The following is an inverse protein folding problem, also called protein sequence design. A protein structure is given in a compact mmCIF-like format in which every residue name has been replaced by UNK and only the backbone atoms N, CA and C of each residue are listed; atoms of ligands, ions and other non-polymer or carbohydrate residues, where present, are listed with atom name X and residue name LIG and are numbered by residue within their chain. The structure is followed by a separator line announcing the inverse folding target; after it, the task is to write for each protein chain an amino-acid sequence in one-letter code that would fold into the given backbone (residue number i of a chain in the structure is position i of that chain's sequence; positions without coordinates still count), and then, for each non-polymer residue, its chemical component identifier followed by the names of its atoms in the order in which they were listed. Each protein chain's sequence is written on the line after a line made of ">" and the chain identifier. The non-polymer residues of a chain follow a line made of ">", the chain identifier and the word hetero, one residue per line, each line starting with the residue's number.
data_IF_845774432168
#
_entry.id   IF_845774432168
#
_cell.length_a   1.000
_cell.length_b   1.000
_cell.length_c   1.000
_cell.angle_alpha   90.00
_cell.angle_beta   90.00
_cell.angle_gamma   90.00
#
_symmetry.space_group_name_H-M   'P 1'
#
loop_
_entity.id
_entity.type
_entity.pdbx_description
1 polymer ?
#
# COMPACT_ATOMS: atom_id res chain seq x y z
N UNK A 1 -48.46 -48.29 62.79
CA UNK A 1 -48.45 -47.81 61.29
C UNK A 1 -46.65 -47.29 61.00
N UNK A 2 -46.23 -48.31 60.64
CA UNK A 2 -45.15 -48.23 60.19
C UNK A 2 -45.36 -47.12 59.02
N UNK A 3 -45.03 -46.36 58.65
CA UNK A 3 -44.49 -45.51 57.00
C UNK A 3 -43.58 -45.87 56.69
N UNK A 4 -43.84 -46.52 55.34
CA UNK A 4 -42.95 -47.57 54.48
C UNK A 4 -41.93 -46.29 53.84
N UNK A 5 -40.97 -45.78 54.50
CA UNK A 5 -39.61 -44.51 53.99
C UNK A 5 -39.12 -45.17 52.62
N UNK A 6 -39.12 -46.35 52.26
CA UNK A 6 -38.25 -47.03 51.09
C UNK A 6 -39.01 -46.17 50.08
N UNK A 7 -40.21 -45.68 49.72
CA UNK A 7 -40.37 -45.07 48.31
C UNK A 7 -39.97 -43.79 48.16
N UNK A 8 -39.49 -43.07 48.77
CA UNK A 8 -38.71 -41.53 49.04
C UNK A 8 -37.34 -41.70 48.66
N UNK A 9 -36.38 -42.59 48.94
CA UNK A 9 -35.12 -42.94 49.02
C UNK A 9 -34.93 -42.81 47.45
N UNK A 10 -35.94 -43.95 46.78
CA UNK A 10 -35.61 -44.38 45.41
C UNK A 10 -35.79 -43.16 44.19
N UNK A 11 -36.53 -42.21 44.49
CA UNK A 11 -36.75 -41.10 43.91
C UNK A 11 -35.82 -40.03 44.06
N UNK A 12 -35.03 -40.07 45.01
CA UNK A 12 -34.00 -38.92 45.21
C UNK A 12 -32.76 -39.53 44.26
N UNK A 13 -32.26 -41.09 44.09
CA UNK A 13 -31.43 -41.45 43.42
C UNK A 13 -31.54 -40.89 42.06
N UNK A 14 -32.34 -41.15 41.13
CA UNK A 14 -33.22 -40.79 40.22
C UNK A 14 -32.89 -39.11 39.63
N UNK A 15 -33.68 -38.35 40.60
CA UNK A 15 -33.26 -37.02 40.53
C UNK A 15 -31.34 -36.07 40.80
N UNK A 16 -30.65 -37.47 41.38
CA UNK A 16 -29.37 -37.08 41.83
C UNK A 16 -28.58 -37.29 40.56
N UNK A 17 -28.75 -38.89 39.50
CA UNK A 17 -28.78 -38.92 38.42
C UNK A 17 -28.91 -37.98 37.05
N UNK A 18 -30.07 -37.66 37.33
CA UNK A 18 -30.33 -36.39 36.35
C UNK A 18 -29.96 -34.94 36.15
N UNK A 19 -29.09 -34.91 37.58
CA UNK A 19 -28.67 -33.24 37.96
C UNK A 19 -26.89 -33.87 37.57
N UNK A 20 -26.79 -35.08 37.77
CA UNK A 20 -25.31 -35.00 37.24
C UNK A 20 -25.03 -35.30 35.84
N UNK A 21 -26.29 -36.12 35.26
CA UNK A 21 -26.02 -35.72 33.56
C UNK A 21 -26.39 -33.99 33.22
N UNK A 22 -26.98 -33.49 34.04
CA UNK A 22 -27.28 -32.43 33.50
C UNK A 22 -25.86 -31.11 33.25
N UNK A 23 -25.41 -31.40 34.43
CA UNK A 23 -23.77 -30.99 35.02
C UNK A 23 -23.01 -31.06 33.66
N UNK A 24 -22.83 -32.62 33.61
CA UNK A 24 -21.87 -33.09 32.81
C UNK A 24 -22.01 -32.45 31.54
N UNK A 25 -23.45 -32.97 30.72
CA UNK A 25 -23.80 -32.30 29.47
C UNK A 25 -23.80 -30.82 29.31
N UNK A 26 -23.67 -29.85 30.62
CA UNK A 26 -23.72 -28.42 30.47
C UNK A 26 -21.61 -27.76 30.22
N UNK A 27 -21.30 -29.14 30.97
CA UNK A 27 -19.54 -29.00 30.77
C UNK A 27 -19.25 -29.38 29.41
N UNK A 28 -20.07 -30.40 29.11
CA UNK A 28 -19.35 -31.01 27.61
C UNK A 28 -19.93 -29.81 26.36
N UNK A 29 -20.53 -29.22 26.66
CA UNK A 29 -21.43 -27.94 25.21
C UNK A 29 -20.68 -26.38 26.22
N UNK A 30 -20.15 -26.54 27.05
CA UNK A 30 -19.08 -25.17 27.90
C UNK A 30 -17.70 -25.88 26.53
N UNK A 31 -17.01 -26.87 26.73
CA UNK A 31 -15.93 -26.92 26.39
C UNK A 31 -16.00 -27.16 24.59
N UNK A 32 -17.07 -27.78 24.49
CA UNK A 32 -17.16 -27.72 22.53
C UNK A 32 -17.33 -26.11 22.37
N UNK A 33 -18.05 -25.30 23.02
CA UNK A 33 -18.19 -23.52 22.34
C UNK A 33 -16.51 -23.63 22.62
N UNK A 34 -16.35 -23.85 24.12
CA UNK A 34 -14.71 -22.98 23.97
C UNK A 34 -13.66 -23.58 23.08
N UNK A 35 -14.03 -25.11 22.49
CA UNK A 35 -12.89 -25.38 21.58
C UNK A 35 -13.54 -24.97 20.02
N UNK A 36 -14.23 -24.56 20.10
CA UNK A 36 -14.64 -24.10 18.59
C UNK A 36 -14.18 -22.65 18.56
N UNK A 37 -14.47 -21.72 19.59
CA UNK A 37 -13.18 -20.41 19.76
C UNK A 37 -12.09 -20.15 19.56
N UNK A 38 -11.76 -21.43 20.39
CA UNK A 38 -10.30 -21.32 20.00
C UNK A 38 -9.67 -21.52 18.51
N UNK A 39 -10.47 -22.61 18.03
CA UNK A 39 -10.15 -23.32 16.74
C UNK A 39 -10.40 -22.33 15.37
N UNK A 40 -11.28 -21.46 15.51
CA UNK A 40 -11.44 -19.84 14.31
C UNK A 40 -10.25 -19.13 15.05
N UNK A 41 -10.47 -18.34 16.24
CA UNK A 41 -8.96 -17.78 16.47
C UNK A 41 -7.65 -18.42 16.41
N UNK A 42 -7.17 -19.59 15.94
CA UNK A 42 -6.00 -20.48 15.35
C UNK A 42 -6.15 -20.39 14.10
N UNK A 43 -7.20 -20.41 13.39
CA UNK A 43 -7.45 -20.37 11.64
C UNK A 43 -6.98 -19.50 11.32
N UNK A 44 -7.79 -18.06 12.13
CA UNK A 44 -7.68 -16.93 11.43
C UNK A 44 -5.73 -15.97 11.88
N UNK A 45 -5.96 -16.68 13.20
CA UNK A 45 -3.68 -16.29 12.72
C UNK A 45 -2.72 -17.42 11.78
N UNK A 46 -3.03 -18.05 11.59
CA UNK A 46 -2.90 -18.81 10.67
C UNK A 46 -3.11 -18.20 9.49
N UNK A 47 -4.40 -18.23 8.82
CA UNK A 47 -4.41 -17.11 7.50
C UNK A 47 -3.75 -15.67 7.94
N UNK A 48 -3.94 -15.03 8.63
CA UNK A 48 -3.64 -13.97 8.59
C UNK A 48 -1.70 -13.84 8.46
N UNK A 49 -1.23 -14.93 8.97
CA UNK A 49 0.42 -15.25 8.89
C UNK A 49 0.70 -15.54 7.39
N UNK A 50 -0.55 -16.69 7.36
CA UNK A 50 0.14 -17.12 5.29
C UNK A 50 0.17 -15.62 4.31
N UNK A 51 -0.69 -14.60 4.96
CA UNK A 51 -1.02 -13.68 3.84
C UNK A 51 0.33 -12.61 4.51
N UNK A 52 0.78 -12.44 5.46
CA UNK A 52 1.71 -11.66 5.80
C UNK A 52 2.98 -12.46 5.04
N UNK A 53 3.30 -13.67 4.92
CA UNK A 53 4.28 -14.28 4.59
C UNK A 53 4.37 -14.38 2.52
N UNK A 54 2.99 -14.24 2.35
CA UNK A 54 2.37 -13.69 1.08
C UNK A 54 2.97 -12.56 0.26
N UNK A 55 2.18 -11.38 1.23
CA UNK A 55 2.94 -10.23 1.17
C UNK A 55 4.89 -9.86 1.31
N UNK A 56 5.19 -10.35 2.28
CA UNK A 56 6.59 -10.12 2.27
C UNK A 56 7.52 -10.57 1.13
N UNK A 57 7.21 -11.98 0.45
CA UNK A 57 7.74 -12.95 -0.65
C UNK A 57 7.32 -11.84 -1.69
N UNK A 58 6.13 -11.41 -1.84
CA UNK A 58 5.78 -10.45 -3.22
C UNK A 58 6.43 -9.37 -3.08
N UNK A 59 7.43 -8.97 -1.92
CA UNK A 59 7.48 -7.26 -1.98
C UNK A 59 9.17 -7.86 -1.96
N UNK A 60 9.63 -9.20 -2.12
CA UNK A 60 11.04 -9.55 -2.67
C UNK A 60 11.04 -9.40 -4.57
N UNK A 61 10.25 -10.24 -5.00
CA UNK A 61 10.33 -9.98 -6.39
C UNK A 61 9.87 -8.88 -6.85
N UNK A 62 10.25 -8.38 -8.21
CA UNK A 62 10.25 -6.87 -8.89
C UNK A 62 9.68 -7.40 -10.27
N UNK A 63 8.48 -6.22 -10.01
CA UNK A 63 7.76 -5.63 -11.30
C UNK A 63 6.77 -6.97 -11.55
N UNK A 64 6.41 -7.79 -10.48
CA UNK A 64 5.17 -9.24 -10.70
C UNK A 64 3.98 -8.41 -10.19
N UNK A 65 2.87 -9.07 -11.62
CA UNK A 65 1.23 -9.30 -10.81
C UNK A 65 1.05 -10.82 -10.65
N UNK A 66 0.64 -10.80 -9.22
CA UNK A 66 0.16 -11.96 -9.10
C UNK A 66 -1.14 -12.55 -8.50
N UNK A 67 -1.99 -13.49 -8.48
CA UNK A 67 -3.25 -13.78 -8.10
C UNK A 67 -2.89 -14.69 -6.30
N UNK A 68 -3.34 -14.43 -5.85
CA UNK A 68 -3.63 -14.81 -4.59
C UNK A 68 -5.00 -15.11 -4.11
N UNK A 69 -5.12 -16.42 -3.18
CA UNK A 69 -6.43 -16.63 -3.35
C UNK A 69 -6.79 -15.94 -1.64
N UNK A 70 -7.90 -15.50 -1.03
CA UNK A 70 -8.40 -14.51 -0.63
C UNK A 70 -9.86 -15.75 0.60
N UNK A 71 -9.18 -15.06 2.13
CA UNK A 71 -10.13 -16.02 3.04
C UNK A 71 -11.13 -15.59 2.89
N UNK A 72 -12.76 -16.52 3.11
CA UNK A 72 -13.87 -16.22 2.95
C UNK A 72 -14.53 -14.76 3.57
N UNK A 73 -13.39 -14.69 4.62
CA UNK A 73 -13.96 -13.45 5.68
C UNK A 73 -13.22 -12.15 4.94
N UNK A 74 -12.29 -12.03 4.15
CA UNK A 74 -12.08 -10.80 3.59
C UNK A 74 -10.59 -10.54 4.27
N UNK A 75 -10.29 -9.29 3.07
CA UNK A 75 -9.00 -8.37 3.88
C UNK A 75 -9.35 -7.45 3.89
N UNK A 76 -8.74 -6.88 5.30
CA UNK A 76 -9.62 -5.15 5.83
C UNK A 76 -7.94 -4.81 6.23
N UNK A 77 -8.33 -3.13 5.06
CA UNK A 77 -6.82 -2.31 5.32
C UNK A 77 -6.91 -0.78 6.14
N UNK A 78 -6.54 -0.44 7.14
CA UNK A 78 -6.47 0.16 7.82
C UNK A 78 -5.28 1.17 8.03
N UNK A 79 -5.08 2.18 8.43
CA UNK A 79 -3.85 3.46 8.49
C UNK A 79 -3.93 4.46 9.32
N UNK A 80 -3.84 4.49 10.33
CA UNK A 80 -3.61 5.75 11.81
C UNK A 80 -3.27 7.17 10.96
N UNK A 81 -3.46 8.17 11.01
CA UNK A 81 -2.54 9.19 11.06
C UNK A 81 -1.21 9.31 11.17
N UNK A 82 -1.18 8.51 12.38
CA UNK A 82 0.45 8.17 12.93
C UNK A 82 1.35 7.32 12.01
N UNK A 83 0.36 6.65 10.83
CA UNK A 83 1.49 5.55 9.75
C UNK A 83 0.87 4.14 11.15
N UNK A 84 0.73 3.71 11.52
CA UNK A 84 0.45 2.27 12.54
C UNK A 84 -0.74 1.99 11.00
N UNK A 85 -0.01 1.14 9.96
CA UNK A 85 -0.61 0.43 9.21
C UNK A 85 -0.84 -0.98 9.53
N UNK A 86 -2.36 -1.94 8.89
CA UNK A 86 -2.20 -2.96 9.80
C UNK A 86 -3.46 -3.48 8.77
N UNK A 87 -3.26 -4.76 8.23
CA UNK A 87 -4.43 -5.44 7.61
C UNK A 87 -5.20 -6.22 8.60
N UNK A 88 -6.03 -6.83 9.00
CA UNK A 88 -7.04 -7.66 9.80
C UNK A 88 -8.10 -8.65 8.85
N UNK A 89 -7.87 -9.86 9.38
CA UNK A 89 -8.56 -11.24 9.08
C UNK A 89 -9.38 -11.85 10.22
N UNK A 90 -11.03 -11.20 10.15
CA UNK A 90 -11.74 -11.74 11.61
C UNK A 90 -11.20 -11.82 12.58
N UNK A 91 -10.79 -10.25 12.85
CA UNK A 91 -10.41 -10.07 14.29
C UNK A 91 -8.65 -10.34 14.74
N UNK A 92 -7.85 -11.23 13.68
CA UNK A 92 -6.48 -11.14 13.88
C UNK A 92 -5.74 -10.30 13.17
N UNK A 93 -5.04 -9.04 13.92
CA UNK A 93 -4.26 -8.19 12.99
C UNK A 93 -3.22 -8.29 13.11
N UNK A 94 -2.30 -7.88 11.98
CA UNK A 94 -0.71 -7.97 11.58
C UNK A 94 -0.90 -6.57 11.23
N UNK A 95 0.64 -5.98 11.78
CA UNK A 95 1.37 -4.56 11.58
C UNK A 95 1.95 -4.76 10.26
N UNK A 96 1.88 -3.73 9.64
CA UNK A 96 2.79 -3.55 7.96
C UNK A 96 3.34 -2.44 8.30
N UNK A 97 4.53 -2.71 7.85
CA UNK A 97 5.56 -1.39 8.08
C UNK A 97 6.32 -1.38 6.16
N UNK A 98 5.81 -2.11 5.52
CA UNK A 98 5.74 -2.00 4.34
C UNK A 98 5.21 -0.91 3.43
N UNK A 99 5.58 -0.21 2.42
CA UNK A 99 4.63 0.43 1.55
C UNK A 99 3.55 0.15 0.57
N UNK A 100 2.99 -0.51 1.24
CA UNK A 100 1.78 -0.94 0.77
C UNK A 100 0.48 -0.21 0.46
N UNK A 101 -0.60 -0.44 -0.45
CA UNK A 101 -1.76 0.28 -0.90
C UNK A 101 -2.71 -0.98 -1.44
N UNK A 102 -3.55 -0.73 -0.77
CA UNK A 102 -4.60 -1.36 -0.92
C UNK A 102 -6.07 -0.52 -0.21
N UNK A 103 -7.43 -1.02 -1.04
CA UNK A 103 -8.54 -0.42 -0.77
C UNK A 103 -8.64 -1.07 0.82
N UNK A 104 -10.26 -0.12 1.25
CA UNK A 104 -10.16 -0.10 2.34
C UNK A 104 -10.88 -2.48 2.66
N UNK A 105 -11.05 -3.32 1.98
CA UNK A 105 -11.73 -4.17 2.07
C UNK A 105 -11.31 -5.05 0.52
N UNK A 106 -11.06 -6.01 0.56
CA UNK A 106 -11.05 -7.13 -0.55
C UNK A 106 -11.53 -8.29 0.01
N UNK A 107 -12.67 -8.20 -0.56
CA UNK A 107 -13.86 -9.72 -0.94
C UNK A 107 -13.43 -10.29 -2.02
N UNK A 108 -14.10 -11.29 -2.20
CA UNK A 108 -14.01 -12.49 -3.43
C UNK A 108 -12.85 -13.58 -3.07
N UNK A 109 -12.64 -14.34 -4.03
CA UNK A 109 -11.96 -16.01 -3.76
C UNK A 109 -10.11 -15.27 -3.95
N UNK A 110 -10.04 -14.18 -4.54
CA UNK A 110 -8.60 -13.93 -5.20
C UNK A 110 -8.74 -12.25 -5.21
N UNK A 111 -7.54 -12.36 -5.14
CA UNK A 111 -6.75 -10.73 -4.70
C UNK A 111 -5.43 -10.43 -5.75
N UNK A 112 -5.22 -9.25 -6.30
CA UNK A 112 -4.19 -9.19 -7.64
C UNK A 112 -2.90 -8.96 -6.39
N UNK A 113 -1.96 -9.04 -5.91
CA UNK A 113 -0.60 -8.33 -5.94
C UNK A 113 0.26 -8.27 -6.75
N UNK A 114 0.40 -6.91 -7.22
CA UNK A 114 1.47 -6.53 -7.59
C UNK A 114 2.36 -5.30 -7.35
N UNK A 115 3.88 -5.71 -7.61
CA UNK A 115 5.19 -4.82 -6.94
C UNK A 115 5.57 -4.04 -8.14
N UNK A 116 5.90 -2.73 -7.43
CA UNK A 116 6.83 -1.78 -8.34
C UNK A 116 7.37 -1.32 -7.64
N UNK A 117 9.38 -1.61 -8.23
CA UNK A 117 10.83 -0.46 -7.45
C UNK A 117 10.07 0.63 -7.77
N UNK A 118 10.68 1.23 -6.52
CA UNK A 118 10.91 2.73 -5.96
C UNK A 118 11.77 2.89 -6.10
N UNK A 119 12.51 3.80 -7.15
CA UNK A 119 13.72 4.03 -7.76
C UNK A 119 14.51 5.63 -7.28
N UNK A 120 15.50 6.14 -6.54
CA UNK A 120 15.89 7.10 -6.14
C UNK A 120 17.31 7.64 -5.65
N UNK A 121 18.49 7.59 -6.92
CA UNK A 121 17.84 6.92 -7.93
C UNK A 121 18.44 5.61 -8.06
N UNK A 122 18.82 4.74 -7.35
CA UNK A 122 18.95 3.52 -7.45
C UNK A 122 17.68 2.93 -6.22
N UNK A 123 17.88 1.42 -6.08
CA UNK A 123 16.40 0.90 -5.57
C UNK A 123 16.47 1.36 -4.30
N UNK A 124 15.22 1.53 -3.79
CA UNK A 124 14.98 2.17 -2.20
C UNK A 124 14.43 0.84 -1.77
N UNK A 125 13.34 0.64 -2.39
CA UNK A 125 11.85 -0.49 -1.89
C UNK A 125 11.02 -0.74 -3.03
N UNK A 126 10.50 -1.75 -2.93
CA UNK A 126 9.10 -2.52 -3.89
C UNK A 126 7.72 -1.67 -3.35
N UNK A 127 7.03 -0.59 -3.61
CA UNK A 127 5.63 -0.79 -3.54
C UNK A 127 4.79 -2.13 -4.04
N UNK A 128 3.51 -2.41 -2.74
CA UNK A 128 3.09 -3.27 -3.51
C UNK A 128 1.55 -2.87 -3.54
N UNK A 129 0.62 -3.25 -4.60
CA UNK A 129 -0.17 -2.40 -4.38
C UNK A 129 -1.08 -3.90 -4.33
N UNK A 130 -2.33 -3.98 -3.54
CA UNK A 130 -3.42 -5.18 -3.86
C UNK A 130 -4.67 -4.63 -4.03
N UNK A 131 -5.19 -5.24 -4.73
CA UNK A 131 -6.51 -4.88 -5.35
C UNK A 131 -7.81 -6.00 -5.68
N UNK A 132 -9.09 -6.26 -5.76
CA UNK A 132 -9.78 -7.13 -6.22
C UNK A 132 -9.68 -7.29 -7.47
N UNK A 133 -10.04 -8.20 -8.33
CA UNK A 133 -10.41 -8.13 -10.01
C UNK A 133 -12.00 -7.19 -10.08
N UNK A 134 -12.53 -7.51 -9.11
CA UNK A 134 -13.61 -7.20 -9.17
C UNK A 134 -14.06 -6.04 -8.96
N UNK A 135 -12.80 -5.04 -8.99
CA UNK A 135 -13.05 -2.93 -8.68
C UNK A 135 -12.55 -3.06 -10.33
N UNK A 136 -13.48 -2.02 -10.61
CA UNK A 136 -13.35 -1.07 -11.84
C UNK A 136 -12.99 0.04 -12.36
N UNK A 137 -11.97 0.63 -12.76
CA UNK A 137 -11.03 1.35 -12.72
C UNK A 137 -11.64 2.11 -14.60
N UNK A 138 -12.13 3.73 -14.64
CA UNK A 138 -12.51 4.32 -15.51
C UNK A 138 -11.60 5.41 -15.78
N UNK A 139 -10.84 5.52 -16.66
CA UNK A 139 -9.44 6.53 -16.91
C UNK A 139 -9.91 7.28 -17.94
N UNK A 140 -9.98 8.85 -17.18
CA UNK A 140 -11.05 9.80 -17.94
C UNK A 140 -9.72 11.07 -18.49
N UNK A 141 -9.26 10.90 -19.48
CA UNK A 141 -8.44 12.17 -19.91
C UNK A 141 -9.28 13.17 -20.06
N UNK A 142 -9.01 14.28 -19.30
CA UNK A 142 -9.77 15.25 -19.76
C UNK A 142 -9.30 16.69 -20.79
N UNK A 143 -8.15 16.30 -21.16
CA UNK A 143 -7.80 16.81 -22.30
C UNK A 143 -6.22 15.84 -22.55
N UNK A 144 -6.06 16.74 -23.83
CA UNK A 144 -4.76 15.94 -25.12
C UNK A 144 -3.36 15.86 -23.95
N UNK A 145 -3.24 17.26 -23.51
CA UNK A 145 -1.67 16.76 -22.74
C UNK A 145 -2.08 16.04 -21.32
N UNK A 146 -2.88 15.74 -20.68
CA UNK A 146 -2.90 14.90 -19.52
C UNK A 146 -3.07 13.61 -20.53
N UNK A 147 -3.66 13.10 -21.26
CA UNK A 147 -3.06 11.89 -22.31
C UNK A 147 -2.04 11.53 -21.98
N UNK A 148 -1.47 12.75 -23.33
CA UNK A 148 0.02 12.14 -23.51
C UNK A 148 0.82 11.93 -22.62
N UNK A 149 0.94 13.06 -21.56
CA UNK A 149 1.72 13.04 -20.24
C UNK A 149 1.14 12.30 -19.12
N UNK A 150 0.18 11.71 -18.69
CA UNK A 150 0.19 11.18 -17.66
C UNK A 150 -0.44 9.62 -18.22
N UNK A 151 -1.56 9.55 -18.48
CA UNK A 151 -2.56 8.71 -19.22
C UNK A 151 -1.79 7.49 -20.12
N UNK A 152 -0.98 7.49 -20.81
CA UNK A 152 -0.45 7.09 -21.72
C UNK A 152 0.92 6.24 -21.37
N UNK A 153 1.66 7.01 -20.51
CA UNK A 153 2.68 6.20 -19.34
C UNK A 153 1.91 5.45 -18.32
N UNK A 154 0.93 5.78 -17.63
CA UNK A 154 0.41 4.92 -16.79
C UNK A 154 -0.84 3.16 -17.74
N UNK A 155 -0.99 3.38 -18.35
CA UNK A 155 -1.56 2.37 -19.29
C UNK A 155 -0.83 1.69 -19.97
N UNK A 156 0.25 1.75 -20.35
CA UNK A 156 1.50 1.04 -20.91
C UNK A 156 2.06 -0.06 -19.79
N UNK A 157 2.28 0.84 -18.56
CA UNK A 157 3.16 -0.23 -17.16
C UNK A 157 1.97 -0.65 -16.29
N UNK A 158 0.71 -0.66 -16.74
CA UNK A 158 -0.32 -1.51 -15.84
C UNK A 158 -0.39 -2.63 -15.89
N UNK A 159 -0.48 -3.60 -15.36
CA UNK A 159 -0.38 -4.95 -15.48
C UNK A 159 -1.85 -4.90 -15.86
N UNK A 160 -1.99 -6.28 -17.10
CA UNK A 160 -3.19 -6.58 -17.84
C UNK A 160 -4.33 -7.24 -16.56
N UNK A 161 -3.99 -7.66 -15.56
CA UNK A 161 -4.79 -7.99 -14.45
C UNK A 161 -5.77 -6.99 -13.86
N UNK A 162 -5.54 -5.68 -14.26
CA UNK A 162 -6.55 -4.64 -13.66
C UNK A 162 -7.15 -4.31 -14.69
N UNK A 163 -8.47 -4.06 -14.59
CA UNK A 163 -9.91 -4.36 -15.27
C UNK A 163 -10.09 -2.47 -15.29
N UNK A 164 -9.48 -1.89 -16.53
CA UNK A 164 -9.39 -0.51 -16.63
C UNK A 164 -10.63 -0.63 -18.13
N UNK A 165 -10.78 0.44 -17.72
CA UNK A 165 -11.57 1.15 -19.21
C UNK A 165 -11.85 2.66 -20.01
N UNK A 166 -10.84 3.46 -20.84
CA UNK A 166 -10.63 4.61 -21.04
C UNK A 166 -12.15 5.06 -21.41
N UNK A 167 -12.58 5.86 -20.93
CA UNK A 167 -13.47 7.23 -21.38
C UNK A 167 -13.77 8.24 -21.25
N UNK A 168 -14.41 9.48 -22.34
CA UNK A 168 -14.21 10.25 -22.12
C UNK A 168 -15.19 11.11 -20.88
N UNK A 169 -14.94 12.20 -20.52
CA UNK A 169 -15.91 12.82 -19.86
C UNK A 169 -17.45 12.68 -19.78
N UNK A 170 -17.70 13.58 -21.32
CA UNK A 170 -19.27 13.28 -21.86
C UNK A 170 -19.94 12.59 -21.28
N UNK A 171 -18.86 10.97 -21.90
CA UNK A 171 -19.60 9.13 -21.20
C UNK A 171 -20.05 8.99 -19.77
N UNK A 172 -19.76 9.76 -18.95
CA UNK A 172 -19.73 9.31 -17.59
C UNK A 172 -20.80 8.97 -17.38
N UNK A 173 -21.69 10.17 -17.63
CA UNK A 173 -23.27 10.10 -17.50
C UNK A 173 -24.09 8.88 -17.89
N UNK A 174 -23.55 8.71 -18.97
CA UNK A 174 -24.43 7.33 -19.64
C UNK A 174 -24.16 5.91 -19.14
N UNK A 175 -23.24 5.86 -17.70
CA UNK A 175 -22.27 4.82 -17.27
C UNK A 175 -23.21 4.49 -16.35
N UNK A 176 -23.65 3.23 -16.28
CA UNK A 176 -24.73 2.54 -15.08
C UNK A 176 -23.85 1.74 -14.44
N UNK A 177 -24.18 1.68 -13.20
CA UNK A 177 -23.12 0.49 -12.66
C UNK A 177 -23.40 -0.51 -13.22
N UNK A 178 -22.10 -1.34 -13.68
CA UNK A 178 -21.97 -2.64 -13.94
C UNK A 178 -21.82 -3.72 -12.70
N UNK A 179 -21.71 -4.71 -12.88
CA UNK A 179 -22.14 -5.94 -11.46
C UNK A 179 -20.73 -5.64 -10.72
N UNK A 180 -19.70 -4.65 -10.58
CA UNK A 180 -19.20 -4.55 -9.27
C UNK A 180 -19.36 -3.52 -8.14
N UNK A 181 -18.30 -4.09 -7.33
CA UNK A 181 -18.66 -3.94 -5.92
C UNK A 181 -18.09 -2.37 -6.18
N UNK A 182 -16.79 -2.35 -6.66
CA UNK A 182 -15.84 -1.10 -5.95
C UNK A 182 -15.65 -0.64 -7.31
N UNK A 183 -15.89 0.99 -7.78
CA UNK A 183 -15.67 1.47 -9.21
C UNK A 183 -14.54 2.64 -8.80
N UNK A 184 -13.88 3.08 -9.89
CA UNK A 184 -13.07 4.31 -9.09
C UNK A 184 -12.57 4.84 -10.38
N UNK A 185 -12.82 6.42 -10.48
CA UNK A 185 -12.96 6.87 -11.75
C UNK A 185 -11.59 7.93 -11.11
N UNK A 186 -10.72 7.56 -12.64
CA UNK A 186 -9.49 8.45 -12.25
C UNK A 186 -9.32 9.28 -13.27
N UNK A 187 -9.28 10.59 -13.27
CA UNK A 187 -9.20 11.73 -13.88
C UNK A 187 -7.94 11.85 -14.30
N UNK A 188 -7.58 12.29 -15.47
CA UNK A 188 -6.08 12.80 -15.76
C UNK A 188 -5.74 14.47 -16.32
N UNK A 189 -5.28 15.09 -15.73
CA UNK A 189 -6.29 16.71 -15.99
C UNK A 189 -4.95 17.64 -16.30
N UNK A 190 -4.61 18.96 -17.22
CA UNK A 190 -3.47 19.72 -16.91
C UNK A 190 -3.80 20.62 -15.84
N UNK A 191 -5.43 20.67 -15.78
CA UNK A 191 -5.53 21.63 -14.68
C UNK A 191 -5.39 21.36 -13.13
N UNK A 192 -5.26 22.54 -12.51
CA UNK A 192 -5.17 22.66 -11.05
C UNK A 192 -6.25 22.35 -9.92
N UNK A 193 -7.26 22.51 -10.59
CA UNK A 193 -8.33 23.01 -9.76
C UNK A 193 -9.58 22.21 -10.39
N UNK A 194 -9.21 21.10 -11.31
CA UNK A 194 -10.89 20.17 -12.04
C UNK A 194 -11.32 19.48 -10.90
N UNK A 195 -12.64 19.67 -11.01
CA UNK A 195 -13.75 19.21 -10.20
C UNK A 195 -13.83 18.02 -10.80
N UNK A 196 -14.31 16.71 -10.53
CA UNK A 196 -14.93 15.54 -11.24
C UNK A 196 -16.23 15.44 -11.57
N UNK A 197 -16.59 15.23 -12.67
CA UNK A 197 -18.25 15.26 -12.72
C UNK A 197 -18.96 14.52 -12.03
N UNK A 198 -20.49 14.70 -11.61
CA UNK A 198 -21.30 14.09 -11.19
C UNK A 198 -21.35 12.48 -11.62
N UNK A 199 -21.43 11.52 -11.02
CA UNK A 199 -21.76 9.97 -11.58
C UNK A 199 -22.87 9.42 -10.85
N UNK A 200 -23.74 8.90 -12.00
CA UNK A 200 -25.25 8.03 -11.76
C UNK A 200 -25.30 7.47 -10.54
N UNK A 201 -26.33 7.76 -9.40
CA UNK A 201 -26.83 6.83 -8.32
C UNK A 201 -26.25 5.93 -8.19
N UNK A 202 -26.55 4.78 -9.03
CA UNK A 202 -26.34 3.52 -9.05
C UNK A 202 -24.34 2.91 -8.72
N UNK A 203 -23.48 3.77 -8.39
CA UNK A 203 -22.64 4.09 -8.11
C UNK A 203 -22.18 3.72 -6.45
N UNK A 204 -23.29 3.28 -5.80
CA UNK A 204 -22.54 4.05 -4.55
C UNK A 204 -21.72 3.94 -3.57
N UNK A 205 -20.32 3.13 -3.89
CA UNK A 205 -19.57 3.21 -3.01
C UNK A 205 -18.38 3.99 -4.18
N UNK A 206 -18.41 4.44 -5.26
CA UNK A 206 -17.89 5.06 -6.25
C UNK A 206 -16.77 6.53 -5.38
N UNK A 207 -15.42 5.97 -6.06
CA UNK A 207 -14.26 6.76 -5.19
C UNK A 207 -14.11 7.74 -6.68
N UNK A 208 -13.67 9.10 -6.60
CA UNK A 208 -12.66 9.49 -7.41
C UNK A 208 -11.56 10.37 -7.30
N UNK A 209 -10.19 10.27 -8.23
CA UNK A 209 -8.90 10.67 -8.31
C UNK A 209 -8.67 11.01 -9.19
N UNK A 210 -8.50 12.44 -8.84
CA UNK A 210 -7.98 13.47 -9.68
C UNK A 210 -6.25 14.54 -9.97
N UNK A 211 -5.09 13.34 -11.47
CA UNK A 211 -4.29 13.43 -11.25
C UNK A 211 -3.85 14.34 -12.10
N UNK A 212 -2.81 15.72 -11.47
CA UNK A 212 -2.25 16.54 -12.85
C UNK A 212 -0.80 16.55 -12.88
N UNK A 213 -0.28 17.11 -13.39
CA UNK A 213 1.39 17.19 -13.22
C UNK A 213 2.18 17.33 -11.92
N UNK A 214 1.58 17.52 -10.40
CA UNK A 214 2.29 17.62 -9.25
C UNK A 214 1.52 17.06 -8.34
N UNK A 215 0.33 16.50 -7.97
CA UNK A 215 -0.70 16.57 -7.00
C UNK A 215 -1.96 15.49 -7.30
N UNK A 216 -2.43 14.26 -6.44
CA UNK A 216 -3.15 13.80 -6.55
C UNK A 216 -4.54 14.33 -5.50
N UNK A 217 -5.29 14.17 -5.93
CA UNK A 217 -6.24 14.97 -5.22
C UNK A 217 -7.70 13.51 -5.31
N UNK A 218 -8.11 13.60 -4.03
CA UNK A 218 -8.63 12.32 -3.34
C UNK A 218 -10.22 12.54 -3.35
N UNK A 219 -11.03 11.84 -3.84
CA UNK A 219 -12.64 12.27 -3.46
C UNK A 219 -13.22 11.32 -3.05
N UNK A 220 -14.25 12.20 -2.68
CA UNK A 220 -15.30 11.08 -1.96
C UNK A 220 -16.33 11.26 -2.58
N UNK A 221 -17.82 10.41 -3.33
CA UNK A 221 -19.04 10.51 -3.32
C UNK A 221 -19.74 11.09 -2.44
N UNK A 222 -20.51 12.17 -2.62
CA UNK A 222 -21.45 12.46 -1.69
C UNK A 222 -22.42 12.68 -2.39
N UNK A 223 -23.52 12.01 -2.73
CA UNK A 223 -25.15 11.37 -3.31
C UNK A 223 -24.30 11.42 -4.67
N UNK A 224 -24.34 12.40 -5.85
CA UNK A 224 -24.05 12.60 -7.10
C UNK A 224 -22.48 12.90 -7.24
N UNK A 225 -22.38 13.78 -6.21
CA UNK A 225 -21.53 14.62 -6.43
C UNK A 225 -20.32 14.51 -6.06
N UNK A 226 -18.72 14.83 -5.87
CA UNK A 226 -17.68 14.17 -5.51
C UNK A 226 -17.28 15.50 -4.81
N UNK A 227 -16.77 14.98 -3.12
CA UNK A 227 -16.29 15.75 -2.09
C UNK A 227 -14.84 15.95 -2.13
N UNK A 228 -13.91 17.04 -2.31
CA UNK A 228 -12.30 16.94 -2.38
C UNK A 228 -12.38 16.13 -0.68
N UNK A 229 -11.66 15.50 -0.48
CA UNK A 229 -11.03 15.20 0.99
C UNK A 229 -9.47 15.75 0.87
N UNK A 230 -8.52 15.64 0.24
CA UNK A 230 -7.62 15.77 -0.12
C UNK A 230 -6.72 16.30 -1.11
N UNK A 231 -5.74 16.63 -0.96
CA UNK A 231 -4.55 17.20 -2.04
C UNK A 231 -3.21 16.32 -1.36
N UNK A 232 -2.32 15.94 -2.08
CA UNK A 232 -1.34 14.98 -1.70
C UNK A 232 -0.29 15.33 -3.44
N UNK A 233 1.05 15.70 -2.96
CA UNK A 233 1.85 15.21 -3.85
C UNK A 233 2.45 14.42 -4.15
N UNK A 234 2.70 13.86 -5.39
CA UNK A 234 3.13 12.40 -5.65
C UNK A 234 4.62 12.89 -6.74
N UNK A 235 5.68 12.18 -6.37
CA UNK A 235 6.62 12.01 -7.07
C UNK A 235 6.67 11.15 -8.38
N UNK A 236 6.60 10.24 -8.61
CA UNK A 236 6.98 9.61 -10.19
C UNK A 236 5.40 8.90 -10.19
N UNK A 237 5.41 7.69 -11.33
CA UNK A 237 4.26 7.05 -11.76
C UNK A 237 4.45 6.24 -10.47
N UNK A 238 5.40 5.50 -10.28
CA UNK A 238 4.87 4.28 -8.89
C UNK A 238 3.89 5.34 -7.49
N UNK A 239 3.95 5.84 -7.54
CA UNK A 239 3.34 7.40 -6.68
C UNK A 239 1.71 7.46 -6.82
N UNK A 240 1.70 7.85 -8.73
CA UNK A 240 0.48 7.80 -8.76
C UNK A 240 -0.13 6.53 -8.93
N UNK A 241 0.54 4.86 -9.13
CA UNK A 241 -0.08 3.93 -8.49
C UNK A 241 -0.71 3.77 -6.98
N UNK A 242 0.27 4.30 -6.60
CA UNK A 242 0.18 4.38 -5.03
C UNK A 242 -1.27 4.45 -4.49
N UNK A 243 -1.47 6.07 -4.93
CA UNK A 243 -2.66 7.01 -5.13
C UNK A 243 -3.97 6.16 -5.23
N UNK A 244 -3.75 5.62 -6.82
CA UNK A 244 -5.10 4.58 -7.43
C UNK A 244 -5.38 3.79 -6.14
N UNK A 245 -4.34 3.03 -6.14
CA UNK A 245 -4.62 1.46 -5.34
C UNK A 245 -4.84 1.70 -3.60
N UNK A 246 -4.54 2.95 -3.13
CA UNK A 246 -5.04 3.43 -1.62
C UNK A 246 -6.54 3.26 -1.03
N UNK A 247 -6.73 2.91 -0.32
CA UNK A 247 -7.99 3.26 0.00
C UNK A 247 -8.29 4.92 0.16
N UNK A 248 -7.48 5.34 1.05
CA UNK A 248 -7.65 7.18 1.27
C UNK A 248 -6.44 7.60 1.17
N UNK A 249 -6.42 9.23 1.24
CA UNK A 249 -5.39 9.68 1.53
C UNK A 249 -3.64 9.70 2.70
N UNK A 250 -4.91 8.83 3.72
CA UNK A 250 -3.80 8.90 4.86
C UNK A 250 -3.10 7.09 4.46
N UNK A 251 -3.64 6.25 4.30
CA UNK A 251 -2.55 5.06 3.80
C UNK A 251 -1.56 5.42 2.56
N UNK A 252 -1.81 6.68 1.62
CA UNK A 252 -0.86 6.69 0.57
C UNK A 252 0.07 7.82 1.36
N UNK A 253 -0.43 8.35 1.73
CA UNK A 253 0.81 9.31 2.79
C UNK A 253 1.71 8.24 3.54
N UNK A 254 1.00 7.72 4.31
CA UNK A 254 1.67 6.61 5.44
C UNK A 254 3.18 5.54 4.36
N UNK A 255 2.41 5.28 3.13
CA UNK A 255 3.45 4.21 2.48
C UNK A 255 4.60 5.33 1.81
N UNK A 256 4.36 6.31 1.61
CA UNK A 256 5.02 7.09 0.90
C UNK A 256 6.30 7.48 2.16
N UNK A 257 5.75 7.80 3.55
CA UNK A 257 6.66 8.27 4.46
C UNK A 257 7.25 7.04 5.24
N UNK A 258 7.15 6.17 4.81
CA UNK A 258 7.84 4.76 4.74
C UNK A 258 9.07 4.77 3.70
N UNK A 259 8.54 4.59 2.67
CA UNK A 259 9.19 4.51 1.48
C UNK A 259 10.52 5.50 1.24
N UNK A 260 10.57 6.82 1.99
CA UNK A 260 10.98 8.01 2.53
C UNK A 260 12.41 7.99 3.38
N UNK A 261 11.82 7.50 4.96
CA UNK A 261 12.24 6.93 5.76
C UNK A 261 13.40 5.81 5.22
N UNK A 262 13.40 5.03 4.39
CA UNK A 262 13.97 3.75 3.99
C UNK A 262 15.16 4.60 2.76
N UNK A 263 14.52 5.45 1.94
CA UNK A 263 15.37 6.27 1.70
C UNK A 263 16.37 7.08 2.25
N UNK A 264 15.97 7.64 3.21
CA UNK A 264 17.15 8.26 4.00
C UNK A 264 18.22 7.29 4.98
N UNK A 265 17.58 6.05 4.82
CA UNK A 265 19.05 5.17 5.78
C UNK A 265 19.85 4.63 4.66
N UNK A 266 18.94 4.09 3.05
CA UNK A 266 19.83 3.82 2.14
C UNK A 266 20.74 5.02 1.42
N UNK A 267 19.91 5.96 1.65
CA UNK A 267 21.31 7.38 1.15
C UNK A 267 22.54 7.37 2.27
N UNK A 268 21.96 6.98 3.08
CA UNK A 268 23.50 6.88 4.35
C UNK A 268 24.47 5.60 3.55
N UNK A 269 23.80 4.73 3.39
CA UNK A 269 24.74 3.78 2.94
C UNK A 269 25.50 4.15 1.69
N UNK A 270 24.70 4.86 1.48
CA UNK A 270 25.67 4.97 -0.47
C UNK A 270 26.18 6.07 -0.19
N UNK A 271 26.42 7.20 0.46
CA UNK A 271 27.37 8.05 1.14
C UNK A 271 28.61 7.56 1.53
N UNK A 272 28.23 6.55 2.82
CA UNK A 272 29.54 6.32 3.32
C UNK A 272 30.43 4.67 2.72
N UNK A 273 29.61 4.26 1.65
CA UNK A 273 30.42 3.22 0.63
C UNK A 273 31.04 4.27 -0.63
N UNK A 274 30.27 4.87 -0.73
CA UNK A 274 31.45 6.25 -1.50
C UNK A 274 32.63 6.84 -0.87
N UNK A 275 32.48 7.21 0.27
CA UNK A 275 33.79 7.35 1.12
C UNK A 275 34.92 6.19 1.12
N UNK A 276 34.56 5.66 1.59
CA UNK A 276 35.23 3.95 1.67
C UNK A 276 35.63 3.56 0.37
N UNK A 277 34.83 3.84 -1.04
CA UNK A 277 35.52 3.67 -2.01
C UNK A 277 36.78 4.67 -2.96
N UNK A 278 36.45 6.03 -2.25
CA UNK A 278 37.26 6.84 -2.30
C UNK A 278 38.51 6.35 -1.68
N UNK A 279 38.71 6.31 -0.74
CA UNK A 279 39.82 6.09 -0.13
C UNK A 279 40.60 4.68 -0.30
N UNK A 280 39.99 4.10 -1.53
CA UNK A 280 40.90 2.58 -1.73
C UNK A 280 41.22 2.95 -3.19
N UNK A 281 40.56 3.96 -3.79
CA UNK A 281 41.08 4.83 -5.23
C UNK A 281 41.95 5.34 -5.17
N UNK A 282 42.63 6.05 -4.05
CA UNK A 282 43.40 6.77 -3.79
C UNK A 282 44.47 5.95 -3.30
N UNK A 283 44.43 4.89 -2.71
CA UNK A 283 45.48 4.51 -2.20
C UNK A 283 45.84 3.64 -3.19
N UNK A 284 45.21 3.15 -4.59
CA UNK A 284 45.43 2.89 -6.01
C UNK A 284 46.13 3.77 -6.62
N UNK A 285 46.14 4.89 -6.24
CA UNK A 285 46.64 5.83 -7.60
C UNK A 285 45.56 6.52 -8.56
N UNK A 286 44.45 6.05 -8.32
CA UNK A 286 43.29 6.47 -9.24
C UNK A 286 42.58 7.77 -8.04
N UNK A 287 43.85 9.08 -8.35
CA UNK A 287 43.21 10.24 -6.99
C UNK A 287 42.39 11.20 -8.28
N UNK A 288 41.83 10.79 -8.84
CA UNK A 288 40.81 11.71 -9.99
C UNK A 288 39.40 11.14 -9.68
N UNK A 289 39.68 10.12 -9.07
CA UNK A 289 38.14 9.45 -8.87
C UNK A 289 37.73 10.22 -7.01
N UNK A 290 37.44 11.13 -7.10
CA UNK A 290 36.56 12.08 -5.86
C UNK A 290 35.41 11.87 -5.63
N UNK A 291 34.90 11.51 -4.65
CA UNK A 291 33.50 11.43 -4.49
C UNK A 291 33.16 12.47 -3.89
N UNK A 292 34.03 12.71 -2.69
CA UNK A 292 33.64 14.22 -2.02
C UNK A 292 33.23 14.08 -0.82
N UNK A 293 32.87 14.91 0.06
CA UNK A 293 32.10 14.82 1.59
C UNK A 293 30.78 15.80 1.73
N UNK A 294 30.01 15.90 2.92
CA UNK A 294 28.76 16.25 2.86
C UNK A 294 28.78 17.62 2.96
N UNK A 295 29.66 18.10 3.15
CA UNK A 295 29.72 19.42 2.96
C UNK A 295 29.78 20.17 2.00
N UNK A 296 30.11 19.84 0.42
CA UNK A 296 30.19 20.18 -0.50
C UNK A 296 28.97 19.44 -1.42
N UNK A 297 27.96 20.21 -1.39
CA UNK A 297 26.98 19.83 -2.06
C UNK A 297 27.17 19.56 -3.82
N UNK A 298 28.58 19.80 -4.30
CA UNK A 298 28.40 19.70 -5.55
C UNK A 298 29.13 18.20 -5.65
N UNK A 299 29.25 17.30 -4.59
CA UNK A 299 29.91 16.08 -4.45
C UNK A 299 29.28 15.28 -4.68
N UNK A 300 28.92 14.16 -5.32
CA UNK A 300 28.08 12.76 -5.39
C UNK A 300 27.95 12.78 -3.68
N UNK A 301 28.75 12.43 -2.93
CA UNK A 301 28.74 12.50 -1.22
C UNK A 301 27.38 13.64 -1.24
N UNK A 302 27.88 15.07 -1.27
CA UNK A 302 27.48 15.83 -0.37
C UNK A 302 25.89 15.41 -1.22
N UNK A 303 25.65 15.54 -2.10
CA UNK A 303 24.34 15.39 -3.13
C UNK A 303 23.26 13.81 -2.41
N UNK A 304 24.32 12.89 -2.19
CA UNK A 304 23.52 11.75 -1.14
C UNK A 304 23.00 12.54 0.45
N UNK A 305 24.09 13.02 0.88
CA UNK A 305 23.77 13.03 2.33
C UNK A 305 22.66 14.71 2.44
N UNK A 306 22.43 15.72 1.29
CA UNK A 306 21.82 16.21 1.38
C UNK A 306 19.98 15.26 1.02
N UNK A 307 20.13 14.11 -0.10
CA UNK A 307 18.99 13.17 -0.24
C UNK A 307 18.67 12.90 1.10
N UNK A 308 19.37 12.35 1.83
CA UNK A 308 19.05 11.61 3.16
C UNK A 308 18.38 12.75 4.16
N UNK A 309 19.06 13.92 3.76
CA UNK A 309 17.84 15.14 4.95
C UNK A 309 16.83 15.69 4.29
N UNK A 310 16.40 15.72 3.36
CA UNK A 310 15.26 15.43 2.59
C UNK A 310 14.79 14.51 2.51
N UNK A 311 15.09 13.23 2.46
CA UNK A 311 14.10 12.00 3.31
C UNK A 311 13.79 12.12 4.34
N UNK A 312 14.32 12.71 5.20
CA UNK A 312 14.10 12.43 6.07
C UNK A 312 13.23 13.63 6.85
N UNK A 313 12.79 14.63 6.05
CA UNK A 313 11.60 15.61 6.24
C UNK A 313 10.46 14.85 5.37
N UNK A 314 10.43 14.20 4.59
CA UNK A 314 9.63 13.56 3.54
C UNK A 314 8.80 12.80 4.38
N UNK A 315 9.78 12.14 5.21
CA UNK A 315 8.89 10.83 5.94
C UNK A 315 8.40 11.44 7.56
N UNK A 316 8.16 12.54 7.68
CA UNK A 316 7.69 13.72 8.51
C UNK A 316 6.41 14.10 8.13
N UNK A 317 6.54 14.28 6.95
CA UNK A 317 5.52 15.30 6.24
C UNK A 317 5.88 15.56 4.78
N UNK A 318 5.13 15.08 3.91
CA UNK A 318 4.89 15.19 2.51
C UNK A 318 4.79 16.72 2.11
N UNK A 319 5.87 17.15 1.56
CA UNK A 319 5.60 18.78 1.29
C UNK A 319 6.46 18.76 -0.41
N UNK A 320 5.80 19.18 -1.36
CA UNK A 320 6.44 19.75 -3.13
C UNK A 320 7.39 20.05 -3.12
N UNK A 321 7.70 21.42 -2.60
CA UNK A 321 8.91 21.67 -2.40
C UNK A 321 10.10 20.55 -2.10
N UNK A 322 10.21 20.00 -1.31
CA UNK A 322 11.25 19.17 -1.02
C UNK A 322 10.99 17.72 -2.10
N UNK A 323 9.97 17.06 -2.75
CA UNK A 323 9.86 16.34 -3.72
C UNK A 323 10.06 16.76 -4.94
N UNK A 324 10.20 18.12 -5.27
CA UNK A 324 10.88 18.72 -6.19
C UNK A 324 12.46 18.71 -5.89
N UNK A 325 12.95 19.10 -4.70
CA UNK A 325 14.39 19.25 -4.73
C UNK A 325 14.77 17.57 -4.34
N UNK A 326 14.23 16.48 -4.22
CA UNK A 326 14.54 15.51 -4.81
C UNK A 326 14.39 14.73 -6.04
N UNK A 327 14.02 15.44 -6.59
CA UNK A 327 13.60 15.25 -8.00
C UNK A 327 15.08 15.43 -8.82
N UNK A 328 15.60 16.85 -8.42
CA UNK A 328 17.12 17.32 -8.54
C UNK A 328 17.75 17.19 -8.52
N UNK A 329 18.23 16.68 -7.32
CA UNK A 329 19.39 15.83 -6.69
C UNK A 329 19.30 14.65 -7.45
N UNK A 330 17.90 13.44 -7.71
CA UNK A 330 18.10 12.10 -8.44
C UNK A 330 18.79 12.66 -9.68
N UNK A 331 18.34 13.66 -10.35
CA UNK A 331 18.92 13.65 -11.97
C UNK A 331 20.52 14.05 -12.05
N UNK A 332 20.78 15.34 -10.71
CA UNK A 332 22.31 15.77 -10.79
C UNK A 332 23.42 13.97 -10.16
N UNK A 333 22.59 13.16 -9.22
CA UNK A 333 23.22 11.96 -8.81
C UNK A 333 23.40 11.03 -9.86
N UNK A 334 22.60 10.99 -11.02
CA UNK A 334 22.16 9.73 -12.10
C UNK A 334 23.51 10.24 -13.16
N UNK A 335 23.59 11.72 -13.55
CA UNK A 335 24.53 12.66 -14.06
C UNK A 335 26.06 12.22 -13.82
N UNK A 336 25.84 12.48 -12.34
CA UNK A 336 27.35 12.03 -11.81
C UNK A 336 28.02 10.84 -11.72
N UNK A 337 27.07 9.77 -11.77
CA UNK A 337 27.36 8.53 -11.61
C UNK A 337 27.88 7.78 -12.53
N UNK A 338 27.47 8.41 -13.97
CA UNK A 338 27.80 8.31 -15.22
C UNK A 338 28.80 8.90 -15.76
N UNK A 339 29.06 10.37 -15.53
CA UNK A 339 30.55 10.64 -15.55
C UNK A 339 31.87 9.98 -14.96
N UNK A 340 31.21 9.53 -13.33
CA UNK A 340 32.10 8.62 -12.83
C UNK A 340 32.58 7.33 -13.70
N UNK A 341 31.26 7.03 -14.29
CA UNK A 341 31.58 5.82 -14.97
C UNK A 341 32.51 5.88 -16.47
N UNK A 342 32.07 6.94 -17.45
CA UNK A 342 33.20 7.46 -18.25
C UNK A 342 34.81 7.74 -18.08
N UNK A 343 34.40 8.03 -16.68
CA UNK A 343 36.16 8.09 -16.28
C UNK A 343 37.25 7.18 -15.35
N UNK A 344 36.22 6.16 -15.89
CA UNK A 344 36.98 4.78 -15.02
C UNK A 344 36.66 5.10 -13.47
N UNK A 345 36.31 5.62 -13.25
CA UNK A 345 35.79 5.13 -11.51
C UNK A 345 34.69 3.86 -11.59
N UNK A 346 34.30 3.37 -9.86
CA UNK A 346 33.53 2.48 -10.01
C UNK A 346 32.35 3.36 -10.03
N UNK A 347 31.52 3.11 -10.31
CA UNK A 347 29.96 2.77 -10.50
C UNK A 347 29.66 2.87 -8.71
N UNK A 348 28.43 3.42 -8.58
CA UNK A 348 27.91 3.81 -6.90
C UNK A 348 26.71 2.86 -6.94
N UNK A 349 26.20 3.20 -8.15
CA UNK A 349 24.45 2.19 -8.35
C UNK A 349 24.31 2.26 -9.60
#
# INVERSE_FOLDING_TARGET
>A
MTMNKKGIEMQFHWIFILIAGAIILAFFFSMAYKQKALSTQKLELTLATDIENIITTALISKETAQRIPIPTQGLNFDCTEFCDCAFNIDGAQKTIIQPIFAPEEITGTEAVLWTKAFNLPYRVTNFLYIYSPETKYYFIPTDQNANVQLLQPITTNIPPLINYEIINPEEISQQINSDYENTYFVYFTGEQNYQPQPVHRSFENAKALVINQNFVQFYKKDRNNFQLIKVRPYFNQATIYAAMFSKDDIMYECGLKNAFNKLAIISQVYAERAKKLEQQLVNSGKVWCTYGQCQNQATIVGQLCQQKQIAEQLSQQLNQQELAQLQTIQQTLLTANQNFARNSCTELF
#
